data_IF_705506118624
#
_entry.id   IF_705506118624
#
_cell.length_a   1.000
_cell.length_b   1.000
_cell.length_c   1.000
_cell.angle_alpha   90.00
_cell.angle_beta   90.00
_cell.angle_gamma   90.00
#
_symmetry.space_group_name_H-M   'P 1'
#
loop_
_entity.id
_entity.type
_entity.pdbx_description
1 polymer ?
#
# COMPACT_ATOMS: atom_id res chain seq x y z
N UNK A 1 62.84 30.49 -35.64
CA UNK A 1 62.36 29.29 -34.47
C UNK A 1 62.33 29.37 -33.28
N UNK A 2 61.14 29.37 -32.58
CA UNK A 2 60.40 29.34 -31.21
C UNK A 2 60.95 30.93 -31.09
N UNK A 3 59.37 31.45 -30.23
CA UNK A 3 58.06 30.56 -29.75
C UNK A 3 57.45 31.43 -28.20
N UNK A 4 56.16 31.79 -29.14
CA UNK A 4 55.08 31.96 -28.01
C UNK A 4 55.20 32.71 -26.16
N UNK A 5 54.86 33.85 -26.44
CA UNK A 5 53.50 34.58 -25.98
C UNK A 5 52.76 33.88 -24.52
N UNK A 6 52.85 35.22 -23.64
CA UNK A 6 51.90 35.71 -22.79
C UNK A 6 51.29 34.54 -22.22
N UNK A 7 51.21 34.11 -21.02
CA UNK A 7 50.22 32.81 -20.50
C UNK A 7 49.22 34.41 -20.19
N UNK A 8 48.12 34.47 -20.17
CA UNK A 8 46.63 34.81 -19.33
C UNK A 8 46.19 33.31 -18.95
N UNK A 9 46.38 33.62 -17.40
CA UNK A 9 45.47 32.93 -16.99
C UNK A 9 44.05 33.39 -16.96
N UNK A 10 43.01 32.65 -17.35
CA UNK A 10 41.59 32.91 -17.87
C UNK A 10 40.72 31.81 -16.52
N UNK A 11 40.19 33.45 -15.57
CA UNK A 11 39.16 33.04 -14.56
C UNK A 11 38.32 31.80 -14.60
N UNK A 12 38.36 30.91 -13.58
CA UNK A 12 37.59 29.87 -13.57
C UNK A 12 36.05 30.80 -13.71
N UNK A 13 34.59 30.22 -14.35
CA UNK A 13 33.92 30.50 -14.60
C UNK A 13 33.12 29.35 -13.80
N UNK A 14 32.23 30.04 -12.85
CA UNK A 14 31.27 29.18 -11.75
C UNK A 14 30.42 28.42 -12.64
N UNK A 15 30.47 27.00 -12.74
CA UNK A 15 29.20 26.52 -12.98
C UNK A 15 28.36 26.25 -11.95
N UNK A 16 27.40 27.23 -11.76
CA UNK A 16 25.75 27.05 -10.75
C UNK A 16 25.14 25.85 -10.91
N UNK A 17 25.22 24.52 -9.92
CA UNK A 17 24.32 23.57 -10.45
C UNK A 17 23.28 24.15 -9.78
N UNK A 18 22.13 24.31 -10.35
CA UNK A 18 20.78 24.14 -9.86
C UNK A 18 20.83 23.10 -9.35
N UNK A 19 20.75 22.43 -8.21
CA UNK A 19 20.26 21.41 -7.44
C UNK A 19 18.54 21.42 -8.03
N UNK A 20 17.63 20.96 -8.44
CA UNK A 20 16.44 20.24 -8.84
C UNK A 20 16.28 19.61 -7.64
N UNK A 21 16.07 20.18 -6.39
CA UNK A 21 15.64 19.45 -5.11
C UNK A 21 14.05 18.86 -5.87
N UNK A 22 14.38 17.70 -6.50
CA UNK A 22 12.26 16.97 -6.66
C UNK A 22 12.05 16.27 -5.43
N UNK A 23 11.53 17.34 -4.65
CA UNK A 23 10.90 17.04 -3.79
C UNK A 23 9.21 15.94 -4.31
N UNK A 24 9.62 15.02 -4.51
CA UNK A 24 8.84 14.18 -4.68
C UNK A 24 8.30 13.48 -3.17
N UNK A 25 7.42 14.39 -2.79
CA UNK A 25 6.71 13.89 -1.45
C UNK A 25 5.81 12.68 -1.86
N UNK A 26 6.09 11.78 -1.73
CA UNK A 26 5.39 10.68 -1.87
C UNK A 26 3.80 11.14 -1.64
N UNK A 27 3.26 11.65 -3.26
CA UNK A 27 1.28 11.71 -3.16
C UNK A 27 0.96 10.62 -2.03
N UNK A 28 0.92 10.04 -0.93
CA UNK A 28 0.06 9.54 -0.27
C UNK A 28 -1.73 9.69 -0.58
N UNK A 29 -1.92 9.44 -2.18
CA UNK A 29 -3.62 9.10 -2.35
C UNK A 29 -4.31 8.89 -1.03
N UNK A 30 -4.52 9.67 -0.26
CA UNK A 30 -5.53 9.20 0.72
C UNK A 30 -6.82 9.35 0.18
N UNK A 31 -6.91 7.63 -0.24
CA UNK A 31 -8.42 7.71 -1.03
C UNK A 31 -8.99 6.67 -1.42
N UNK A 32 -8.02 5.38 -1.53
CA UNK A 32 -8.31 3.95 -1.68
C UNK A 32 -7.87 3.17 -0.28
N UNK A 33 -9.10 2.75 -0.11
CA UNK A 33 -8.72 1.69 1.17
C UNK A 33 -7.88 0.81 0.67
N UNK A 34 -6.39 0.86 1.41
CA UNK A 34 -5.59 0.09 1.33
C UNK A 34 -5.65 -1.54 1.79
N UNK A 35 -6.25 -2.20 1.20
CA UNK A 35 -6.26 -3.83 1.12
C UNK A 35 -5.05 -4.55 1.24
N UNK A 36 -5.04 -5.46 1.92
CA UNK A 36 -4.03 -6.71 1.62
C UNK A 36 -3.02 -6.34 0.87
N UNK A 37 -3.32 -6.53 -0.48
CA UNK A 37 -2.32 -6.55 -1.57
C UNK A 37 -1.82 -5.25 -1.87
N UNK A 38 -2.67 -4.28 -1.47
CA UNK A 38 -1.81 -2.99 -1.52
C UNK A 38 -1.17 -2.47 -0.51
N UNK A 39 -1.16 -3.27 1.13
CA UNK A 39 -0.07 -3.01 1.74
C UNK A 39 0.71 -4.10 1.79
N UNK A 40 1.10 -5.22 1.25
CA UNK A 40 2.14 -6.10 0.77
C UNK A 40 2.82 -5.63 -0.26
N UNK A 41 2.30 -5.29 -1.46
CA UNK A 41 2.65 -4.20 -2.40
C UNK A 41 3.64 -2.99 -1.56
N UNK A 42 3.13 -2.32 -0.86
CA UNK A 42 3.83 -1.58 0.07
C UNK A 42 5.04 -1.73 1.35
N UNK A 43 5.00 -3.15 1.41
CA UNK A 43 5.84 -3.61 2.07
C UNK A 43 5.74 -4.23 3.64
N UNK A 44 4.12 -4.25 3.82
CA UNK A 44 3.78 -5.03 4.84
C UNK A 44 3.87 -6.33 4.67
N UNK A 45 4.60 -7.25 5.99
CA UNK A 45 4.56 -8.73 5.84
C UNK A 45 3.19 -9.48 6.38
N UNK A 46 2.81 -10.00 5.96
CA UNK A 46 1.49 -11.01 6.73
C UNK A 46 1.88 -11.79 7.31
N UNK A 47 1.98 -11.72 9.18
CA UNK A 47 2.33 -12.34 10.46
C UNK A 47 1.57 -13.20 10.71
N UNK A 48 0.42 -12.81 10.45
CA UNK A 48 -0.79 -14.14 11.18
C UNK A 48 -1.98 -13.83 9.89
N UNK A 49 -2.82 -15.06 9.46
CA UNK A 49 -3.47 -15.22 9.23
C UNK A 49 -4.80 -16.10 9.43
N UNK A 50 -6.10 -15.62 9.73
CA UNK A 50 -6.99 -16.83 10.44
C UNK A 50 -8.47 -17.01 9.62
N UNK A 51 -8.82 -17.98 9.12
CA UNK A 51 -9.82 -17.86 8.35
C UNK A 51 -11.15 -18.17 9.38
N UNK A 52 -12.27 -18.02 9.02
CA UNK A 52 -13.60 -18.42 9.95
C UNK A 52 -14.92 -18.36 8.71
N UNK A 53 -15.84 -19.37 8.62
CA UNK A 53 -17.05 -19.21 8.19
C UNK A 53 -17.98 -18.67 9.31
N UNK A 54 -19.18 -18.25 8.60
CA UNK A 54 -19.93 -17.66 9.63
C UNK A 54 -21.46 -18.33 8.46
N UNK A 55 -22.48 -18.87 9.24
CA UNK A 55 -23.50 -19.81 8.32
C UNK A 55 -24.80 -18.72 8.66
N UNK A 56 -25.29 -17.87 7.96
CA UNK A 56 -26.23 -16.66 8.01
C UNK A 56 -27.48 -17.70 7.37
N UNK A 57 -28.89 -16.87 7.56
CA UNK A 57 -30.02 -17.26 6.98
C UNK A 57 -30.04 -16.77 5.49
N UNK A 58 -30.56 -17.94 4.81
CA UNK A 58 -30.71 -17.51 2.75
C UNK A 58 -31.38 -16.22 2.71
N UNK A 59 -31.22 -15.77 1.68
CA UNK A 59 -31.95 -14.41 1.20
C UNK A 59 -32.60 -14.34 0.18
N UNK A 60 -34.01 -13.79 -0.38
CA UNK A 60 -34.84 -14.17 -1.43
C UNK A 60 -33.33 -13.73 -2.95
N UNK A 61 -33.87 -14.95 -3.90
CA UNK A 61 -34.42 -15.81 -3.98
C UNK A 61 -34.43 -17.42 -3.35
N UNK A 62 -33.36 -17.47 -2.71
CA UNK A 62 -32.59 -18.15 -1.92
C UNK A 62 -33.06 -18.46 -0.79
N UNK A 63 -33.81 -17.97 -0.19
CA UNK A 63 -34.16 -17.94 1.41
C UNK A 63 -34.13 -19.48 2.08
N UNK A 64 -34.20 -20.47 1.48
CA UNK A 64 -34.20 -21.99 1.72
C UNK A 64 -32.74 -22.45 1.85
N UNK A 65 -31.78 -21.77 1.12
CA UNK A 65 -29.89 -22.59 1.45
C UNK A 65 -30.01 -21.63 2.26
N UNK A 66 -28.51 -22.23 2.42
CA UNK A 66 -27.42 -21.81 3.58
C UNK A 66 -26.92 -20.32 2.68
N UNK A 67 -26.84 -19.46 3.44
CA UNK A 67 -25.65 -18.24 3.19
C UNK A 67 -24.65 -18.45 3.51
N UNK A 68 -23.53 -18.53 2.86
CA UNK A 68 -21.85 -18.67 4.21
C UNK A 68 -21.00 -17.43 3.93
N UNK A 69 -21.37 -16.53 4.48
CA UNK A 69 -19.74 -15.67 4.47
C UNK A 69 -18.36 -16.29 4.94
N UNK A 70 -17.77 -16.26 4.64
CA UNK A 70 -16.07 -16.56 4.58
C UNK A 70 -15.43 -15.50 4.77
N UNK A 71 -14.66 -15.45 6.03
CA UNK A 71 -13.94 -14.14 6.53
C UNK A 71 -12.68 -14.73 6.75
N UNK A 72 -11.54 -13.92 5.83
CA UNK A 72 -10.15 -13.84 6.17
C UNK A 72 -9.86 -12.99 7.16
N UNK A 73 -8.94 -12.93 7.84
CA UNK A 73 -8.67 -12.12 9.01
C UNK A 73 -6.73 -11.79 8.95
N UNK A 74 -6.71 -10.74 8.17
CA UNK A 74 -4.84 -10.96 8.08
C UNK A 74 -4.54 -9.91 9.12
N UNK A 75 -3.59 -10.50 9.77
CA UNK A 75 -2.66 -9.45 10.56
C UNK A 75 -1.30 -8.99 9.74
N UNK A 76 -0.97 -8.12 9.51
CA UNK A 76 0.52 -7.27 9.02
C UNK A 76 0.84 -6.43 9.41
N UNK A 77 2.99 -6.94 9.95
CA UNK A 77 3.63 -6.11 10.59
C UNK A 77 4.22 -4.84 9.42
N UNK A 78 4.48 -4.05 9.60
CA UNK A 78 5.70 -3.08 9.46
C UNK A 78 6.26 -2.22 10.42
N UNK A 79 7.56 -2.18 10.51
CA UNK A 79 8.46 -1.04 11.65
C UNK A 79 7.68 -1.50 12.64
N UNK A 80 7.18 -2.48 13.43
CA UNK A 80 6.88 -2.29 14.23
C UNK A 80 5.27 -1.92 14.65
N UNK A 81 4.72 -1.40 13.82
CA UNK A 81 3.48 -1.07 13.42
C UNK A 81 2.16 -2.39 13.41
N UNK A 82 1.46 -2.46 13.43
CA UNK A 82 0.63 -3.48 13.02
C UNK A 82 -0.87 -3.28 12.33
N UNK A 83 -1.28 -3.87 11.50
CA UNK A 83 -2.58 -3.65 10.50
C UNK A 83 -3.68 -4.89 10.33
N UNK A 84 -4.73 -4.61 10.99
CA UNK A 84 -5.33 -6.05 11.14
C UNK A 84 -6.71 -5.49 9.61
N UNK A 85 -6.04 -6.71 8.46
CA UNK A 85 -7.53 -6.66 7.21
C UNK A 85 -8.64 -7.63 7.55
N UNK A 86 -9.70 -7.32 7.64
CA UNK A 86 -10.72 -8.27 7.27
C UNK A 86 -11.07 -8.37 6.01
N UNK A 87 -11.33 -9.50 5.10
CA UNK A 87 -11.54 -9.91 3.67
C UNK A 87 -12.47 -10.82 4.16
N UNK A 88 -14.31 -10.43 3.67
CA UNK A 88 -15.09 -11.07 3.64
C UNK A 88 -15.61 -11.39 2.27
N UNK A 89 -16.33 -12.78 2.23
CA UNK A 89 -17.09 -13.04 1.17
C UNK A 89 -18.11 -13.53 1.19
N UNK A 90 -19.46 -13.02 0.75
CA UNK A 90 -21.03 -13.66 0.76
C UNK A 90 -21.38 -14.22 -0.71
N UNK A 91 -21.86 -15.40 -0.16
CA UNK A 91 -21.51 -16.58 -1.16
C UNK A 91 -22.63 -16.77 -1.69
N UNK A 92 -24.00 -15.52 -1.22
CA UNK A 92 -25.72 -15.71 -2.18
C UNK A 92 -25.41 -14.23 -2.72
N UNK A 93 -24.85 -13.15 -1.91
CA UNK A 93 -24.86 -11.57 -2.75
C UNK A 93 -23.87 -11.75 -3.45
N UNK A 94 -22.76 -12.77 -3.82
CA UNK A 94 -21.61 -12.24 -4.95
C UNK A 94 -20.88 -11.10 -4.21
N UNK A 95 -20.93 -10.19 -2.98
CA UNK A 95 -19.95 -9.48 -2.60
C UNK A 95 -18.93 -9.55 -1.91
N UNK A 96 -17.91 -9.06 -2.16
CA UNK A 96 -16.62 -9.22 -1.33
C UNK A 96 -16.24 -7.69 -0.56
N UNK A 97 -16.17 -7.61 -0.01
CA UNK A 97 -16.19 -6.33 1.14
C UNK A 97 -14.73 -6.75 2.00
N UNK A 98 -13.82 -5.33 1.96
CA UNK A 98 -12.14 -5.49 2.21
C UNK A 98 -11.92 -3.95 3.73
N UNK A 99 -11.51 -4.58 5.13
CA UNK A 99 -11.43 -3.51 5.61
C UNK A 99 -10.34 -3.50 6.40
N UNK A 100 -9.50 -2.47 6.36
CA UNK A 100 -8.26 -2.56 7.06
C UNK A 100 -8.35 -1.24 8.19
N UNK A 101 -7.62 -1.61 9.53
CA UNK A 101 -7.37 -0.82 10.65
C UNK A 101 -6.28 -1.20 11.37
N UNK A 102 -5.78 -0.03 12.12
CA UNK A 102 -5.03 -0.29 13.18
C UNK A 102 -5.56 -0.84 14.54
N UNK A 103 -5.50 -2.34 15.27
CA UNK A 103 -5.70 -2.75 16.37
C UNK A 103 -5.81 -1.20 17.65
N UNK A 104 -7.15 -1.47 18.28
CA UNK A 104 -7.31 -0.60 19.08
C UNK A 104 -6.60 -0.74 20.42
N UNK A 105 -6.11 -0.07 20.59
CA UNK A 105 -4.93 0.10 22.10
C UNK A 105 -5.41 -0.01 23.21
#
# INVERSE_FOLDING_TARGET
MDGTAKKRRLTAALAAVLAIAATASPRWVSGETVGVYGLTQAGWQIVKQIEKQEIRSGVSPYASLQRVVSITEYHLEKEGRIMVCWVSYDSQQDIQEERCEEPQA
#
